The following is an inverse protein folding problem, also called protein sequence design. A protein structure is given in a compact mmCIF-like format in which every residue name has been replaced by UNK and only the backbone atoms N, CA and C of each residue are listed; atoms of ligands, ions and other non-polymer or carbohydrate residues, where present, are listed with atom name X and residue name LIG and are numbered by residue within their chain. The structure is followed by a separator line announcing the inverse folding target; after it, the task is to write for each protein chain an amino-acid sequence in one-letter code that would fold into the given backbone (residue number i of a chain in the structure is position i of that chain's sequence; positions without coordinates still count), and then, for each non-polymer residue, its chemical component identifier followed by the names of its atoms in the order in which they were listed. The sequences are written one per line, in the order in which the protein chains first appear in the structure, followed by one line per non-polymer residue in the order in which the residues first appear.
data_IF_069514046645
#
_entry.id   IF_069514046645
#
_cell.length_a   1.000
_cell.length_b   1.000
_cell.length_c   1.000
_cell.angle_alpha   90.00
_cell.angle_beta   90.00
_cell.angle_gamma   90.00
#
_symmetry.space_group_name_H-M   'P 1'
#
loop_
_entity.id
_entity.type
_entity.pdbx_description
1 polymer ?
#
# COMPACT_ATOMS: atom_id res chain seq x y z
N UNK A 1 -7.78 -0.50 0.72
CA UNK A 1 -6.49 0.14 -0.30
C UNK A 1 -5.17 0.55 0.47
N UNK A 2 -4.33 0.06 -0.55
CA UNK A 2 -2.66 -0.08 0.06
C UNK A 2 -2.17 0.92 -0.67
N UNK A 3 -1.45 2.01 -0.61
CA UNK A 3 -0.93 2.68 -1.43
C UNK A 3 0.61 3.04 -1.47
N UNK A 4 1.76 2.40 -2.34
CA UNK A 4 3.11 2.21 -1.92
C UNK A 4 3.66 3.27 -2.89
N UNK A 5 4.83 3.33 -2.79
CA UNK A 5 6.14 3.56 -4.17
C UNK A 5 6.67 2.05 -3.92
N UNK A 6 7.08 1.44 -5.05
CA UNK A 6 7.80 0.31 -5.25
C UNK A 6 8.63 0.36 -5.54
N UNK A 7 9.34 1.78 -6.24
CA UNK A 7 10.56 1.96 -6.23
C UNK A 7 11.71 1.97 -4.75
N UNK A 8 10.40 2.28 -3.52
CA UNK A 8 11.33 1.96 -2.73
C UNK A 8 11.08 0.38 -2.26
N UNK A 9 11.96 -0.40 -2.03
CA UNK A 9 12.13 -1.78 -1.31
C UNK A 9 11.05 -2.20 -0.13
N UNK A 10 11.82 -1.13 0.95
CA UNK A 10 11.21 -1.29 2.16
C UNK A 10 9.35 -1.32 1.90
N UNK A 11 9.10 -0.37 1.07
CA UNK A 11 7.66 -0.01 0.64
C UNK A 11 7.14 -1.29 -0.22
N UNK A 12 7.69 -1.86 -0.94
CA UNK A 12 7.29 -2.91 -1.57
C UNK A 12 7.08 -4.01 -0.61
N UNK A 13 8.04 -4.62 0.19
CA UNK A 13 7.99 -5.90 1.04
C UNK A 13 6.85 -5.49 2.01
N UNK A 14 6.80 -4.67 2.46
CA UNK A 14 5.38 -4.31 3.44
C UNK A 14 3.92 -3.93 2.44
N UNK A 15 4.20 -3.29 1.35
CA UNK A 15 2.81 -4.22 0.58
C UNK A 15 2.71 -5.21 0.41
N UNK A 16 3.66 -6.13 -0.06
CA UNK A 16 3.14 -7.26 0.20
C UNK A 16 2.49 -8.22 1.11
N UNK A 17 3.40 -7.50 2.50
CA UNK A 17 3.08 -8.03 3.48
C UNK A 17 1.23 -7.51 4.24
N UNK A 18 1.02 -6.63 3.55
CA UNK A 18 -0.19 -5.94 3.98
C UNK A 18 -1.45 -6.18 3.13
N UNK A 19 -1.24 -6.92 1.66
CA UNK A 19 -1.89 -7.32 0.97
C UNK A 19 -1.92 -9.05 1.72
N UNK A 20 -0.80 -9.70 1.68
CA UNK A 20 -1.32 -10.83 2.07
C UNK A 20 -1.91 -10.71 3.42
N UNK A 21 -1.71 -10.57 4.53
CA UNK A 21 -2.18 -10.37 5.91
C UNK A 21 -4.14 -9.84 5.18
N UNK A 22 -4.08 -9.73 4.52
CA UNK A 22 -6.28 -9.35 3.93
C UNK A 22 -6.25 -10.48 2.74
N UNK A 23 -5.95 -10.93 2.24
CA UNK A 23 -6.17 -12.20 1.43
C UNK A 23 -7.53 -12.76 1.48
N UNK A 24 -8.42 -12.96 1.18
CA UNK A 24 -9.61 -13.50 1.90
C UNK A 24 -10.79 -12.28 2.02
N UNK A 25 -10.19 -11.39 2.56
CA UNK A 25 -11.46 -10.70 2.86
C UNK A 25 -12.28 -9.88 1.95
N UNK A 26 -11.58 -10.09 0.42
CA UNK A 26 -12.59 -9.53 -1.13
C UNK A 26 -12.24 -8.54 -1.31
N UNK A 27 -11.55 -7.44 -0.83
CA UNK A 27 -11.26 -5.92 -1.28
C UNK A 27 -10.32 -5.48 -0.82
N UNK A 28 -9.52 -6.00 -1.23
CA UNK A 28 -7.94 -5.16 -1.10
C UNK A 28 -7.54 -4.70 -2.34
N UNK A 29 -7.54 -3.44 -2.50
CA UNK A 29 -6.33 -2.74 -4.19
C UNK A 29 -5.10 -1.89 -3.53
N UNK A 30 -3.96 -2.65 -3.77
CA UNK A 30 -2.55 -2.59 -3.57
C UNK A 30 -2.61 -1.39 -4.82
N UNK A 31 -2.10 -0.04 -4.82
CA UNK A 31 -1.64 1.06 -5.69
C UNK A 31 -0.68 1.40 -5.50
N UNK A 32 0.42 1.40 -6.98
CA UNK A 32 1.27 1.70 -6.84
C UNK A 32 1.41 3.64 -7.65
N UNK A 33 2.11 3.74 -6.95
CA UNK A 33 2.36 5.51 -7.51
C UNK A 33 3.46 5.97 -8.70
N UNK A 34 4.20 5.26 -8.94
CA UNK A 34 5.56 5.13 -9.80
C UNK A 34 5.85 3.79 -10.39
N UNK A 35 6.36 3.40 -11.72
CA UNK A 35 7.06 2.51 -12.11
C UNK A 35 8.18 2.87 -13.02
N UNK A 36 9.47 1.99 -12.76
CA UNK A 36 10.89 2.24 -13.22
C UNK A 36 10.76 2.57 -14.52
N UNK A 37 11.05 3.66 -15.55
CA UNK A 37 10.40 3.98 -16.83
C UNK A 37 11.53 3.36 -17.82
N UNK A 38 12.84 3.06 -17.83
CA UNK A 38 13.58 2.39 -18.53
C UNK A 38 12.99 1.11 -19.08
N UNK A 39 12.53 0.04 -18.01
CA UNK A 39 11.83 -1.28 -17.93
C UNK A 39 10.37 -1.22 -17.28
N UNK A 40 9.53 -0.51 -17.95
CA UNK A 40 8.32 -0.16 -17.28
C UNK A 40 7.14 -1.61 -17.24
N UNK A 41 7.35 -2.51 -18.60
CA UNK A 41 6.41 -2.94 -18.48
C UNK A 41 6.91 -4.60 -17.97
N UNK A 42 8.68 -4.70 -17.55
CA UNK A 42 8.95 -5.77 -16.83
C UNK A 42 8.36 -5.43 -15.28
N UNK A 43 8.72 -4.30 -15.29
CA UNK A 43 8.31 -3.59 -13.09
C UNK A 43 7.12 -3.98 -12.96
N UNK A 44 6.56 -3.83 -14.03
CA UNK A 44 4.63 -3.90 -13.77
C UNK A 44 4.17 -4.91 -14.14
N UNK A 45 5.06 -6.25 -15.31
CA UNK A 45 4.89 -7.58 -14.65
C UNK A 45 5.34 -8.51 -13.47
N UNK A 46 6.37 -8.00 -12.72
CA UNK A 46 6.41 -7.62 -11.43
C UNK A 46 5.82 -7.88 -10.48
N UNK A 47 5.60 -6.72 -10.33
CA UNK A 47 4.26 -6.57 -9.64
C UNK A 47 2.98 -6.68 -9.64
N UNK A 48 2.56 -7.28 -11.09
CA UNK A 48 1.23 -8.30 -11.24
C UNK A 48 1.34 -9.58 -11.01
N UNK A 49 2.90 -10.16 -10.85
CA UNK A 49 2.96 -11.68 -10.05
C UNK A 49 3.27 -11.25 -8.26
N UNK A 50 3.45 -10.51 -8.14
CA UNK A 50 3.89 -10.30 -6.31
C UNK A 50 2.13 -9.97 -5.66
N UNK A 51 1.44 -9.45 -6.71
CA UNK A 51 -0.11 -8.98 -6.64
C UNK A 51 -1.06 -9.80 -7.13
N UNK A 52 -0.99 -11.28 -7.25
CA UNK A 52 -2.20 -11.99 -7.93
C UNK A 52 -2.76 -11.49 -9.21
N UNK A 53 -2.33 -10.38 -9.76
CA UNK A 53 -2.56 -9.74 -11.21
C UNK A 53 -3.23 -8.33 -10.31
N UNK A 54 -3.58 -8.53 -9.26
CA UNK A 54 -4.26 -7.02 -8.82
C UNK A 54 -3.90 -5.96 -8.06
N UNK A 55 -2.75 -5.23 -9.38
CA UNK A 55 -2.15 -4.34 -8.78
C UNK A 55 -2.32 -3.00 -9.73
N UNK A 56 -2.54 -1.98 -9.39
CA UNK A 56 -2.91 -0.64 -9.94
C UNK A 56 -2.32 0.73 -9.95
N UNK A 57 -2.33 1.57 -11.20
CA UNK A 57 -1.64 2.66 -10.44
C UNK A 57 -2.50 3.60 -9.93
N UNK A 58 -2.00 4.10 -8.88
CA UNK A 58 -2.98 5.27 -8.50
C UNK A 58 -2.94 6.46 -9.39
N UNK A 59 -4.49 7.05 -9.46
CA UNK A 59 -4.82 8.33 -9.87
C UNK A 59 -4.58 9.45 -9.11
N UNK A 60 -4.64 10.93 -9.29
CA UNK A 60 -4.82 11.57 -8.65
C UNK A 60 -5.85 12.03 -7.91
N UNK A 61 -7.06 11.22 -8.70
CA UNK A 61 -8.88 11.96 -8.38
C UNK A 61 -8.10 11.17 -6.73
N UNK A 62 -7.47 9.72 -6.17
CA UNK A 62 -7.58 9.31 -5.26
C UNK A 62 -6.61 9.87 -4.03
N UNK A 63 -5.51 10.44 -4.63
CA UNK A 63 -4.40 11.34 -3.79
C UNK A 63 -5.09 12.32 -3.54
N UNK A 64 -5.66 13.60 -4.40
CA UNK A 64 -6.68 14.83 -3.76
C UNK A 64 -7.74 14.03 -2.82
N UNK A 65 -8.78 13.47 -3.18
CA UNK A 65 -9.62 13.04 -2.19
C UNK A 65 -9.40 12.28 -0.50
N UNK A 66 -8.16 12.23 -0.62
CA UNK A 66 -7.76 11.50 0.46
C UNK A 66 -6.30 12.03 0.94
N UNK A 67 -5.91 13.28 0.72
CA UNK A 67 -5.16 13.98 0.59
C UNK A 67 -3.41 13.93 1.15
N UNK A 68 -3.27 12.40 0.27
CA UNK A 68 -2.04 11.79 0.25
C UNK A 68 -1.34 12.37 -0.10
N UNK A 69 -0.51 12.80 1.30
CA UNK A 69 1.03 13.73 1.20
C UNK A 69 2.57 12.45 0.81
N UNK A 70 2.42 11.36 1.24
CA UNK A 70 3.45 10.62 1.92
C UNK A 70 2.70 9.34 1.59
N UNK A 71 4.03 8.44 0.87
CA UNK A 71 3.61 6.98 0.89
C UNK A 71 4.57 6.16 2.46
N UNK A 72 4.81 4.96 2.75
CA UNK A 72 3.28 4.13 2.59
C UNK A 72 1.70 4.67 3.05
N UNK A 73 0.83 4.55 2.58
CA UNK A 73 -0.41 4.90 3.24
C UNK A 73 -1.37 3.26 2.98
N UNK A 74 -2.27 3.06 4.23
CA UNK A 74 -3.25 2.48 4.13
C UNK A 74 -4.81 3.08 4.44
N UNK A 75 -5.46 2.66 3.40
CA UNK A 75 -6.96 3.43 3.67
C UNK A 75 -8.03 2.31 3.96
N UNK A 76 -8.38 2.33 5.26
CA UNK A 76 -9.63 0.89 5.63
C UNK A 76 -11.04 2.15 5.39
N UNK A 77 -11.72 1.58 5.43
CA UNK A 77 -13.21 2.00 5.99
C UNK A 77 -13.86 1.21 7.20
N UNK A 78 -14.20 2.46 8.14
CA UNK A 78 -14.04 1.58 9.58
C UNK A 78 -15.69 2.32 9.69
N UNK A 79 -16.82 1.62 9.67
CA UNK A 79 -18.27 2.06 9.50
C UNK A 79 -18.40 2.95 8.28
N UNK A 80 -19.07 4.10 8.66
CA UNK A 80 -18.78 5.10 7.54
C UNK A 80 -17.65 6.04 7.08
N UNK A 81 -16.40 5.76 8.12
CA UNK A 81 -15.78 6.89 8.23
C UNK A 81 -14.40 6.09 6.62
N UNK A 82 -13.84 7.26 6.39
CA UNK A 82 -12.61 6.74 6.13
C UNK A 82 -11.28 6.48 6.76
N UNK A 83 -10.42 5.58 7.47
CA UNK A 83 -9.49 5.59 8.00
C UNK A 83 -8.62 5.52 7.31
N UNK A 84 -7.48 6.97 7.32
CA UNK A 84 -5.96 6.90 6.64
C UNK A 84 -4.94 6.62 7.37
N UNK A 85 -4.35 5.62 7.47
CA UNK A 85 -3.15 5.52 7.90
C UNK A 85 -1.90 5.79 7.38
N UNK A 86 -1.13 6.97 7.83
CA UNK A 86 0.28 6.88 6.69
C UNK A 86 1.71 6.40 8.21
N UNK A 87 2.64 5.45 7.18
CA UNK A 87 3.83 5.08 7.98
C UNK A 87 4.98 5.32 7.69
N UNK A 88 5.99 5.81 8.34
CA UNK A 88 6.74 5.93 8.78
C UNK A 88 8.10 4.79 8.09
N UNK A 89 9.19 5.56 7.71
CA UNK A 89 9.86 4.36 7.15
C UNK A 89 10.60 3.27 8.66
N UNK A 90 10.58 3.73 9.49
CA UNK A 90 10.32 2.84 10.95
C UNK A 90 9.79 1.77 10.93
N UNK A 91 8.13 2.39 10.79
CA UNK A 91 7.50 1.45 10.94
C UNK A 91 6.78 0.49 9.78
N UNK A 92 7.04 0.66 8.29
CA UNK A 92 7.62 -0.17 7.00
C UNK A 92 8.97 -1.05 7.31
N UNK A 93 9.98 -0.99 8.25
CA UNK A 93 10.86 -1.71 8.34
C UNK A 93 10.41 -2.45 9.99
N UNK A 94 9.29 -2.34 10.20
CA UNK A 94 8.75 -3.22 12.02
C UNK A 94 9.98 -2.54 12.61
N UNK A 95 10.19 -1.82 12.86
CA UNK A 95 10.75 -1.10 13.82
C UNK A 95 10.15 0.25 14.51
N UNK A 96 9.76 0.22 15.85
CA UNK A 96 8.93 0.99 16.87
C UNK A 96 6.81 0.63 16.10
N UNK A 97 6.99 -0.62 16.13
CA UNK A 97 5.28 -0.46 15.62
C UNK A 97 4.51 -0.12 17.23
N UNK A 98 3.74 0.60 17.50
CA UNK A 98 2.89 0.32 18.58
C UNK A 98 2.44 -0.81 18.83
N UNK A 99 2.27 -1.59 19.58
CA UNK A 99 1.04 -2.89 19.87
C UNK A 99 -0.01 -2.64 19.82
N UNK A 100 -0.57 -2.47 18.86
CA UNK A 100 -2.14 -2.42 18.56
C UNK A 100 -3.03 -3.89 19.12
N UNK A 101 -2.49 -3.94 20.42
CA UNK A 101 -3.06 -5.06 21.43
C UNK A 101 -3.94 -4.34 22.45
N UNK A 102 -3.76 -3.24 22.32
CA UNK A 102 -4.72 -2.28 23.94
C UNK A 102 -6.14 -1.63 23.10
N UNK A 103 -6.69 -1.92 22.33
CA UNK A 103 -7.92 -1.47 22.50
C UNK A 103 -9.53 -2.47 23.11
N UNK A 104 -9.74 -2.94 23.75
CA UNK A 104 -10.96 -3.58 23.94
C UNK A 104 -11.77 -3.32 24.04
#
# INVERSE_FOLDING_TARGET
MIIFDPLNPGQLVWAEQQYRQRLGSGKVMPMFTRIQKDNGWDHLNDLREKFNGKVFKVNEQIISRFQIKNTPALITTDQDKFRITLFSEAEVRGIGAPNLSEEK
#
